data_IF_044577988702
#
_entry.id   IF_044577988702
#
_cell.length_a   1.000
_cell.length_b   1.000
_cell.length_c   1.000
_cell.angle_alpha   90.00
_cell.angle_beta   90.00
_cell.angle_gamma   90.00
#
_symmetry.space_group_name_H-M   'P 1'
#
loop_
_entity.id
_entity.type
_entity.pdbx_description
1 polymer ?
#
# COMPACT_ATOMS: atom_id res chain seq x y z
N UNK A 1 -19.01 -3.13 -9.48
CA UNK A 1 -17.61 -2.70 -9.84
C UNK A 1 -16.41 -2.57 -9.06
N UNK A 2 -16.24 -3.89 -9.18
CA UNK A 2 -15.08 -4.24 -7.84
C UNK A 2 -13.68 -4.62 -8.59
N UNK A 3 -13.03 -4.19 -8.13
CA UNK A 3 -11.43 -4.44 -9.06
C UNK A 3 -10.63 -4.31 -10.32
N UNK A 4 -11.19 -3.23 -10.94
CA UNK A 4 -10.65 -2.75 -11.64
C UNK A 4 -8.79 -2.61 -12.19
N UNK A 5 -8.41 -2.42 -11.05
CA UNK A 5 -6.88 -2.19 -11.10
C UNK A 5 -6.18 -3.51 -10.28
N UNK A 6 -6.66 -3.63 -9.04
CA UNK A 6 -6.02 -4.62 -8.03
C UNK A 6 -5.57 -5.66 -8.42
N UNK A 7 -6.07 -6.05 -9.47
CA UNK A 7 -4.60 -7.19 -9.55
C UNK A 7 -4.48 -6.99 -11.16
N UNK A 8 -4.14 -6.10 -11.44
CA UNK A 8 -2.95 -5.84 -12.72
C UNK A 8 -1.47 -5.98 -11.77
N UNK A 9 -0.68 -6.70 -12.63
CA UNK A 9 0.62 -5.95 -12.37
C UNK A 9 0.92 -4.42 -12.56
N UNK A 10 2.07 -4.14 -12.13
CA UNK A 10 2.57 -2.57 -11.79
C UNK A 10 2.58 -2.10 -13.19
N UNK A 11 3.47 -2.95 -13.98
CA UNK A 11 3.60 -2.12 -15.43
C UNK A 11 2.45 -1.69 -16.03
N UNK A 12 1.43 -2.94 -16.29
CA UNK A 12 0.37 -2.53 -16.89
C UNK A 12 -0.70 -1.64 -16.56
N UNK A 13 -0.66 -1.59 -15.01
CA UNK A 13 -1.11 -0.19 -14.40
C UNK A 13 -0.47 1.32 -14.83
N UNK A 14 0.67 1.34 -14.90
CA UNK A 14 1.08 2.54 -15.10
C UNK A 14 1.66 2.57 -16.59
N UNK A 15 1.40 1.61 -17.45
CA UNK A 15 1.26 2.16 -18.85
C UNK A 15 -0.08 2.36 -19.48
N UNK A 16 -1.20 2.46 -18.73
CA UNK A 16 -2.41 2.53 -18.58
C UNK A 16 -2.88 4.12 -18.18
N UNK A 17 -1.99 4.48 -17.08
CA UNK A 17 -2.02 5.81 -16.06
C UNK A 17 -1.43 6.50 -17.05
N UNK A 18 -0.30 6.02 -17.69
CA UNK A 18 0.35 6.75 -18.67
C UNK A 18 -0.34 7.54 -19.99
N UNK A 19 -0.89 6.67 -20.34
CA UNK A 19 -2.17 6.89 -21.71
C UNK A 19 -2.55 8.26 -21.55
N UNK A 20 -3.25 8.28 -23.12
CA UNK A 20 -4.19 9.29 -23.45
C UNK A 20 -5.27 9.48 -22.85
N UNK A 21 -5.62 7.89 -22.29
CA UNK A 21 -7.51 7.80 -21.55
C UNK A 21 -7.59 8.45 -20.41
N UNK A 22 -8.96 8.67 -19.87
CA UNK A 22 -8.99 9.39 -19.53
C UNK A 22 -8.98 8.84 -17.44
N UNK A 23 -8.84 7.45 -17.59
CA UNK A 23 -8.71 6.71 -16.32
C UNK A 23 -7.48 5.69 -16.77
N UNK A 24 -6.42 5.33 -15.66
CA UNK A 24 -7.01 5.72 -14.12
C UNK A 24 -6.05 7.10 -13.96
N UNK A 25 -7.07 7.73 -13.26
CA UNK A 25 -6.59 9.26 -13.06
C UNK A 25 -5.59 9.32 -11.54
N UNK A 26 -5.26 10.38 -11.53
CA UNK A 26 -4.54 10.95 -10.36
C UNK A 26 -4.73 10.32 -8.82
N UNK A 27 -6.43 10.49 -8.67
CA UNK A 27 -7.00 9.69 -7.25
C UNK A 27 -6.70 8.64 -7.25
N UNK A 28 -6.74 7.40 -8.42
CA UNK A 28 -6.45 5.99 -8.57
C UNK A 28 -4.86 6.11 -8.17
N UNK A 29 -3.65 6.87 -9.00
CA UNK A 29 -2.41 6.75 -8.46
C UNK A 29 -1.82 7.23 -7.17
N UNK A 30 -3.00 8.15 -6.46
CA UNK A 30 -2.81 9.03 -5.24
C UNK A 30 -2.96 7.38 -4.01
N UNK A 31 -4.39 6.76 -4.67
CA UNK A 31 -4.66 5.68 -3.81
C UNK A 31 -3.84 4.13 -3.70
N UNK A 32 -3.15 4.22 -5.16
CA UNK A 32 -1.83 3.30 -4.91
C UNK A 32 -0.45 3.61 -4.40
N UNK A 33 -0.29 4.58 -4.06
CA UNK A 33 0.68 5.32 -3.16
C UNK A 33 0.29 4.93 -1.93
N UNK A 34 -1.07 5.62 -1.43
CA UNK A 34 -1.11 5.21 -0.10
C UNK A 34 -1.37 3.41 0.64
N UNK A 35 -1.65 2.86 -0.15
CA UNK A 35 -2.02 1.53 -0.33
C UNK A 35 -0.53 0.66 -0.04
N UNK A 36 0.97 1.37 -0.40
CA UNK A 36 1.95 0.95 -0.76
C UNK A 36 2.99 1.90 0.48
N UNK A 37 2.32 2.74 0.81
CA UNK A 37 2.57 3.39 2.20
C UNK A 37 2.58 2.51 3.44
N UNK A 38 0.82 2.11 3.47
CA UNK A 38 0.50 1.87 4.81
C UNK A 38 1.37 0.69 4.64
N UNK A 39 1.29 -0.64 3.41
CA UNK A 39 1.74 -1.84 3.38
C UNK A 39 3.25 -2.03 4.10
N UNK A 40 4.08 -0.70 3.90
CA UNK A 40 5.16 -0.46 4.76
C UNK A 40 5.18 -0.33 6.18
N UNK A 41 4.51 0.26 6.57
CA UNK A 41 3.69 0.58 7.83
C UNK A 41 3.34 -0.66 8.41
N UNK A 42 2.56 -1.53 7.95
CA UNK A 42 2.34 -2.78 8.58
C UNK A 42 3.07 -3.82 8.52
N UNK A 43 4.30 -4.06 7.38
CA UNK A 43 5.47 -4.87 7.14
C UNK A 43 5.96 -4.38 8.62
N UNK A 44 6.46 -3.12 8.88
CA UNK A 44 7.08 -1.99 10.20
C UNK A 44 6.81 -2.72 11.22
N UNK A 45 5.48 -2.92 11.75
CA UNK A 45 4.31 -3.40 12.89
C UNK A 45 4.83 -4.84 12.78
N UNK A 46 5.49 -5.90 11.98
CA UNK A 46 4.95 -7.02 12.03
C UNK A 46 6.36 -7.38 12.11
N UNK A 47 7.62 -6.61 12.01
CA UNK A 47 8.90 -6.89 12.40
C UNK A 47 9.15 -6.50 14.00
N UNK A 48 7.80 -5.85 14.31
CA UNK A 48 8.28 -4.74 15.65
C UNK A 48 7.71 -6.00 16.92
N UNK A 49 6.31 -6.56 16.76
CA UNK A 49 5.64 -7.47 17.77
C UNK A 49 6.48 -8.32 17.98
N UNK A 50 5.97 -9.29 19.02
CA UNK A 50 6.89 -10.30 19.33
C UNK A 50 8.51 -10.34 19.77
N UNK A 51 9.18 -9.68 19.51
CA UNK A 51 10.40 -8.89 19.58
C UNK A 51 10.66 -8.51 20.91
N UNK A 52 11.71 -9.15 21.51
CA UNK A 52 12.11 -8.62 22.82
C UNK A 52 12.52 -7.28 23.29
N UNK A 53 13.25 -7.37 22.18
CA UNK A 53 14.43 -5.92 22.03
C UNK A 53 13.15 -4.69 22.24
N UNK A 54 11.97 -5.03 21.34
CA UNK A 54 10.94 -3.93 21.40
C UNK A 54 9.94 -4.19 22.63
N UNK A 55 9.84 -5.08 23.45
CA UNK A 55 9.34 -4.85 24.79
C UNK A 55 8.75 -3.68 25.49
N UNK A 56 9.33 -2.22 25.32
CA UNK A 56 8.98 -1.54 25.45
C UNK A 56 8.37 -0.46 24.29
N UNK A 57 7.64 -1.28 23.44
CA UNK A 57 6.85 -0.76 22.66
C UNK A 57 5.79 -1.53 22.20
N UNK A 58 5.76 -2.82 22.44
CA UNK A 58 4.68 -3.38 21.96
C UNK A 58 3.16 -3.18 22.39
N UNK A 59 2.42 -2.00 23.48
CA UNK A 59 1.51 -1.61 23.75
C UNK A 59 1.33 -0.74 22.62
N UNK A 60 2.08 0.08 22.04
CA UNK A 60 1.69 1.31 21.28
C UNK A 60 1.58 0.61 19.94
N UNK A 61 2.10 -0.44 19.68
CA UNK A 61 2.31 -1.33 18.31
C UNK A 61 0.98 -2.40 18.21
N UNK A 62 0.47 -2.08 19.05
CA UNK A 62 -0.79 -3.34 18.75
C UNK A 62 -2.07 -2.86 18.91
N UNK A 63 -2.49 -0.89 18.89
CA UNK A 63 -3.56 -0.53 18.86
C UNK A 63 -4.07 -0.24 16.92
#
# INVERSE_FOLDING_TARGET
MERAYAQWDIGSYLDKLASGDPEPGGGSAAALVGATAAALVSMVTELTLGKEKFASVQELMSD
#
